data_IF_042781651275
#
_entry.id   IF_042781651275
#
_cell.length_a   1.000
_cell.length_b   1.000
_cell.length_c   1.000
_cell.angle_alpha   90.00
_cell.angle_beta   90.00
_cell.angle_gamma   90.00
#
_symmetry.space_group_name_H-M   'P 1'
#
loop_
_entity.id
_entity.type
_entity.pdbx_description
1 polymer ?
#
# COMPACT_ATOMS: atom_id res chain seq x y z
N UNK A 1 -18.27 -34.53 3.92
CA UNK A 1 -16.84 -34.66 3.51
C UNK A 1 -16.66 -33.02 3.52
N UNK A 2 -15.52 -32.40 4.57
CA UNK A 2 -15.27 -30.87 4.70
C UNK A 2 -14.96 -30.76 3.40
N UNK A 3 -14.97 -28.87 3.23
CA UNK A 3 -14.56 -28.03 3.89
C UNK A 3 -15.09 -26.92 3.96
N UNK A 4 -15.08 -26.31 5.96
CA UNK A 4 -15.47 -24.85 5.87
C UNK A 4 -14.40 -24.05 5.70
N UNK A 5 -14.57 -22.80 5.80
CA UNK A 5 -13.72 -21.91 5.72
C UNK A 5 -13.00 -21.03 5.02
N UNK A 6 -12.95 -19.85 4.32
CA UNK A 6 -13.42 -18.73 4.72
C UNK A 6 -13.44 -17.56 3.96
N UNK A 7 -14.76 -17.06 5.12
CA UNK A 7 -15.10 -16.23 4.15
C UNK A 7 -14.60 -14.95 5.34
N UNK A 8 -13.33 -14.34 4.77
CA UNK A 8 -12.59 -13.23 6.27
C UNK A 8 -14.03 -12.72 6.41
N UNK A 9 -14.32 -13.06 8.00
CA UNK A 9 -14.84 -12.03 8.82
C UNK A 9 -13.82 -10.71 9.16
N UNK A 10 -13.88 -9.60 8.37
CA UNK A 10 -13.08 -8.51 8.47
C UNK A 10 -14.52 -7.05 8.77
N UNK A 11 -15.02 -7.59 10.27
CA UNK A 11 -15.62 -6.79 10.48
C UNK A 11 -14.92 -6.54 12.04
N UNK A 12 -14.00 -4.89 11.62
CA UNK A 12 -13.90 -4.54 12.76
C UNK A 12 -14.90 -3.15 13.26
N UNK A 13 -15.59 -3.39 14.41
CA UNK A 13 -16.13 -1.96 14.53
C UNK A 13 -15.37 -1.17 15.65
N UNK A 14 -15.29 -0.16 15.67
CA UNK A 14 -14.60 1.03 16.04
C UNK A 14 -14.15 2.37 15.09
N UNK A 15 -15.18 3.34 14.77
CA UNK A 15 -14.73 4.93 14.15
C UNK A 15 -13.76 4.75 12.92
N UNK A 16 -13.77 3.62 11.98
CA UNK A 16 -12.65 3.60 10.97
C UNK A 16 -12.89 4.00 10.17
N UNK A 17 -12.28 4.58 9.79
CA UNK A 17 -11.80 5.12 7.88
C UNK A 17 -11.30 3.57 7.41
N UNK A 18 -12.62 3.84 6.53
CA UNK A 18 -11.89 2.34 5.05
C UNK A 18 -11.13 2.76 4.24
N UNK A 19 -10.62 3.81 4.13
CA UNK A 19 -9.25 4.20 3.50
C UNK A 19 -7.78 3.69 3.81
N UNK A 20 -8.01 4.04 5.29
CA UNK A 20 -6.84 3.43 6.32
C UNK A 20 -7.01 2.11 6.04
N UNK A 21 -7.89 1.13 6.25
CA UNK A 21 -7.82 -0.18 6.73
C UNK A 21 -7.87 -0.87 5.20
N UNK A 22 -8.10 -0.06 3.77
CA UNK A 22 -7.77 -0.83 2.84
C UNK A 22 -6.16 -0.35 2.24
N UNK A 23 -5.70 0.54 2.40
CA UNK A 23 -4.37 0.85 2.83
C UNK A 23 -3.65 -0.59 3.63
N UNK A 24 -3.68 -0.98 4.06
CA UNK A 24 -3.16 -1.69 5.62
C UNK A 24 -3.10 -3.20 4.42
N UNK A 25 -4.53 -3.43 4.81
CA UNK A 25 -4.86 -4.62 3.79
C UNK A 25 -4.13 -5.13 2.70
N UNK A 26 -4.23 -3.48 1.69
CA UNK A 26 -4.02 -4.27 0.14
C UNK A 26 -2.63 -4.16 0.24
N UNK A 27 -1.93 -3.49 1.16
CA UNK A 27 -0.08 -3.46 1.09
C UNK A 27 0.05 -4.52 2.52
N UNK A 28 -0.52 -5.21 2.98
CA UNK A 28 -0.15 -6.43 3.61
C UNK A 28 -0.30 -7.90 2.38
N UNK A 29 -1.57 -7.46 1.75
CA UNK A 29 -2.09 -8.76 0.55
C UNK A 29 -0.51 -8.57 -0.01
N UNK A 30 0.02 -7.05 -0.47
CA UNK A 30 0.61 -7.22 -1.20
C UNK A 30 2.21 -7.81 -1.20
N UNK A 31 2.53 -9.50 -1.42
CA UNK A 31 3.27 -10.30 -1.25
C UNK A 31 4.70 -9.20 -0.78
N UNK A 32 5.88 -9.77 -0.10
CA UNK A 32 7.05 -9.40 0.15
C UNK A 32 7.27 -8.90 -1.18
N UNK A 33 7.84 -7.84 -1.75
CA UNK A 33 8.55 -7.14 -2.81
C UNK A 33 7.27 -6.48 -4.16
N UNK A 34 6.40 -6.68 -3.19
CA UNK A 34 4.97 -5.59 -4.38
C UNK A 34 4.65 -4.63 -3.74
N UNK A 35 4.32 -3.53 -4.57
CA UNK A 35 4.01 -2.08 -3.80
C UNK A 35 2.44 -2.30 -4.79
N UNK A 36 1.35 -1.19 -4.08
CA UNK A 36 0.41 -1.20 -4.22
C UNK A 36 0.26 0.16 -5.21
N UNK A 37 -0.66 0.38 -5.86
CA UNK A 37 -1.90 1.89 -6.43
C UNK A 37 -2.55 2.42 -5.45
N UNK A 38 -2.64 3.94 -5.23
CA UNK A 38 -3.29 4.43 -5.16
C UNK A 38 -4.69 4.15 -5.51
N UNK A 39 -4.75 4.01 -6.88
CA UNK A 39 -6.18 3.16 -7.77
C UNK A 39 -6.64 2.02 -6.76
N UNK A 40 -5.38 1.02 -6.83
CA UNK A 40 -6.16 -0.19 -6.27
C UNK A 40 -6.82 0.16 -5.03
N UNK A 41 -6.23 0.65 -3.75
CA UNK A 41 -6.54 0.83 -2.55
C UNK A 41 -7.87 1.47 -3.03
N UNK A 42 -7.86 2.60 -3.65
CA UNK A 42 -9.38 3.60 -3.90
C UNK A 42 -10.05 2.79 -4.47
N UNK A 43 -10.06 1.57 -5.43
CA UNK A 43 -10.82 0.53 -6.18
C UNK A 43 -11.75 0.15 -5.19
N UNK A 44 -10.80 -0.47 -3.68
CA UNK A 44 -10.90 -1.87 -2.98
C UNK A 44 -12.14 -1.23 -2.43
N UNK A 45 -11.50 0.23 -2.12
CA UNK A 45 -13.15 1.17 -0.71
C UNK A 45 -14.14 1.21 -1.56
N UNK A 46 -14.31 1.81 -3.44
CA UNK A 46 -15.29 2.18 -4.07
C UNK A 46 -14.79 2.03 -5.56
N UNK A 47 -15.17 1.31 -5.84
CA UNK A 47 -14.98 0.90 -7.74
C UNK A 47 -15.47 2.17 -8.24
N UNK A 48 -16.55 2.90 -8.00
CA UNK A 48 -17.78 4.18 -8.38
C UNK A 48 -16.74 5.26 -8.26
N UNK A 49 -16.94 5.40 -7.07
CA UNK A 49 -15.99 6.63 -6.33
C UNK A 49 -14.26 6.82 -6.01
N UNK A 50 -14.09 5.71 -6.87
CA UNK A 50 -12.18 5.96 -6.72
C UNK A 50 -11.63 7.54 -6.86
N UNK A 51 -11.87 7.74 -7.17
CA UNK A 51 -11.30 9.31 -8.05
C UNK A 51 -11.45 10.32 -7.03
N UNK A 52 -12.39 10.43 -6.20
CA UNK A 52 -12.72 11.43 -4.99
C UNK A 52 -11.59 10.49 -4.01
N UNK A 53 -11.76 9.29 -3.78
CA UNK A 53 -10.82 9.18 -2.59
C UNK A 53 -9.43 8.64 -2.84
N UNK A 54 -8.84 8.73 -3.57
CA UNK A 54 -7.51 9.16 -4.27
C UNK A 54 -6.85 10.00 -3.44
N UNK A 55 -7.91 11.27 -2.95
CA UNK A 55 -7.00 12.25 -1.68
C UNK A 55 -7.02 12.24 -0.42
N UNK A 56 -8.11 11.23 -0.42
CA UNK A 56 -8.36 10.56 1.14
C UNK A 56 -7.20 9.62 0.74
N UNK A 57 -6.90 8.69 0.12
CA UNK A 57 -6.05 7.46 0.12
C UNK A 57 -4.61 8.55 0.72
N UNK A 58 -4.30 9.35 -0.31
CA UNK A 58 -2.97 10.08 -0.45
C UNK A 58 -3.11 10.84 0.96
N UNK A 59 -4.18 11.47 2.03
CA UNK A 59 -3.93 12.20 3.61
C UNK A 59 -3.86 10.62 4.43
N UNK A 60 -4.17 9.75 4.21
CA UNK A 60 -4.12 8.54 5.18
C UNK A 60 -2.98 7.96 4.52
N UNK A 61 -2.09 7.57 3.49
CA UNK A 61 -0.96 7.17 3.57
C UNK A 61 -0.19 7.80 4.15
N UNK A 62 -0.40 9.36 3.87
CA UNK A 62 0.93 10.17 4.64
C UNK A 62 1.16 9.56 6.27
N UNK A 63 0.08 9.59 6.46
CA UNK A 63 -0.83 9.60 7.69
C UNK A 63 0.30 8.55 8.40
N UNK A 64 0.07 7.26 7.85
CA UNK A 64 0.35 6.04 7.69
C UNK A 64 1.83 5.66 7.63
N UNK A 65 2.43 6.61 6.97
CA UNK A 65 3.61 6.36 6.86
C UNK A 65 4.35 7.23 7.79
N UNK A 66 3.94 8.39 8.20
CA UNK A 66 4.82 8.79 9.19
C UNK A 66 4.86 8.43 10.90
N UNK A 67 3.43 7.41 11.00
CA UNK A 67 3.73 6.35 11.68
C UNK A 67 4.33 5.40 11.36
N UNK A 68 5.16 5.28 10.60
CA UNK A 68 6.23 3.92 10.14
C UNK A 68 5.14 2.75 9.95
N UNK A 69 4.02 2.63 9.69
CA UNK A 69 2.94 1.51 9.43
C UNK A 69 3.20 0.99 7.75
N UNK A 70 3.69 2.05 6.86
CA UNK A 70 3.99 1.68 5.78
C UNK A 70 5.02 2.84 4.59
N UNK A 71 5.79 2.63 3.89
CA UNK A 71 6.25 3.46 3.25
C UNK A 71 6.25 3.83 1.31
N UNK A 72 6.21 5.10 1.12
CA UNK A 72 5.82 5.74 0.01
C UNK A 72 6.83 5.73 -0.61
N UNK A 73 6.79 4.59 -2.06
CA UNK A 73 7.60 4.48 -3.17
C UNK A 73 7.34 5.11 -4.38
N UNK A 74 8.57 5.40 -5.06
CA UNK A 74 8.61 5.90 -6.55
C UNK A 74 9.58 5.63 -7.08
N UNK A 75 9.10 5.03 -8.54
CA UNK A 75 10.60 4.77 -9.10
C UNK A 75 11.53 3.32 -8.64
N UNK A 76 10.72 2.88 -7.64
CA UNK A 76 11.66 1.95 -6.64
C UNK A 76 12.40 2.23 -5.52
N UNK A 77 11.96 3.82 -5.10
CA UNK A 77 12.59 4.16 -3.70
C UNK A 77 11.62 4.44 -2.91
N UNK A 78 12.23 4.64 -1.45
CA UNK A 78 11.15 5.56 -0.81
C UNK A 78 11.45 6.55 -1.08
N UNK A 79 10.34 7.47 -0.83
CA UNK A 79 10.38 8.84 -1.33
C UNK A 79 9.28 9.88 -0.03
N UNK A 80 10.30 11.01 0.66
CA UNK A 80 9.38 11.50 1.81
C UNK A 80 7.79 11.47 1.11
N UNK A 81 6.85 11.65 2.37
CA UNK A 81 5.88 11.46 2.23
C UNK A 81 5.20 12.44 2.30
N UNK A 82 5.65 13.58 2.66
CA UNK A 82 5.05 15.31 2.43
C UNK A 82 5.62 15.64 0.95
N UNK A 83 6.34 15.45 0.37
CA UNK A 83 7.01 15.89 -0.97
C UNK A 83 6.92 14.51 -1.93
N UNK A 84 5.97 13.93 -2.37
CA UNK A 84 5.81 13.27 -3.88
C UNK A 84 4.91 13.49 -4.58
N UNK A 85 5.21 13.72 -6.07
CA UNK A 85 4.15 13.94 -7.01
C UNK A 85 4.14 12.86 -8.13
N UNK A 86 3.04 12.55 -8.94
CA UNK A 86 2.51 11.64 -10.04
C UNK A 86 2.35 10.40 -9.90
N UNK A 87 2.94 9.82 -10.64
CA UNK A 87 2.82 8.33 -10.24
C UNK A 87 3.94 7.88 -8.89
N UNK A 88 2.81 7.14 -7.31
CA UNK A 88 3.29 6.95 -6.59
C UNK A 88 2.74 5.45 -6.24
N UNK A 89 3.61 5.11 -5.31
CA UNK A 89 3.10 3.37 -4.83
C UNK A 89 3.20 3.43 -3.35
N UNK A 90 2.27 2.45 -2.84
CA UNK A 90 2.74 1.99 -1.34
C UNK A 90 3.40 0.73 -1.26
N UNK A 91 3.96 0.21 0.09
CA UNK A 91 4.52 -1.00 0.53
C UNK A 91 4.86 -1.12 1.69
N UNK A 92 4.85 -2.18 2.15
CA UNK A 92 5.54 -1.98 3.64
C UNK A 92 6.74 -1.12 3.87
N UNK A 93 7.44 -1.21 5.18
CA UNK A 93 8.48 -0.06 5.11
C UNK A 93 9.48 -0.88 5.19
N UNK A 94 10.50 -0.66 4.43
CA UNK A 94 11.70 -1.02 3.94
C UNK A 94 11.85 -2.46 3.24
N UNK A 95 11.17 -2.60 2.11
CA UNK A 95 10.50 -2.52 0.81
C UNK A 95 11.66 -1.94 -0.11
N UNK A 96 12.63 -1.42 0.27
CA UNK A 96 13.84 -0.70 -0.41
C UNK A 96 14.75 -2.03 -1.08
N UNK A 97 14.48 -2.40 -2.61
CA UNK A 97 15.34 -3.54 -2.74
C UNK A 97 16.72 -3.31 -2.55
N UNK A 98 17.58 -4.14 -1.98
CA UNK A 98 18.54 -4.44 -2.15
C UNK A 98 19.43 -3.44 -3.14
N UNK A 99 20.84 -3.12 -2.86
CA UNK A 99 21.04 -2.51 -4.52
C UNK A 99 21.44 -3.63 -5.65
N UNK A 100 20.88 -3.43 -6.67
CA UNK A 100 21.33 -4.89 -7.36
C UNK A 100 22.78 -4.62 -7.93
N UNK A 101 23.89 -4.52 -6.86
CA UNK A 101 24.87 -4.38 -7.15
C UNK A 101 25.42 -6.25 -7.64
N UNK A 102 25.13 -6.44 -7.80
CA UNK A 102 25.71 -8.26 -8.27
C UNK A 102 24.94 -8.59 -9.18
N UNK A 103 25.24 -8.09 -10.93
CA UNK A 103 25.95 -8.81 -12.19
C UNK A 103 26.57 -8.14 -12.99
N UNK A 104 27.75 -7.27 -12.28
CA UNK A 104 29.13 -6.38 -13.18
C UNK A 104 29.80 -7.46 -12.64
N UNK A 105 29.71 -8.56 -13.22
CA UNK A 105 31.12 -9.70 -13.62
C UNK A 105 30.97 -9.65 -14.74
N UNK A 106 31.58 -9.43 -15.98
CA UNK A 106 32.69 -9.02 -16.42
C UNK A 106 33.55 -11.16 -16.34
N UNK A 107 33.08 -12.05 -17.02
CA UNK A 107 33.79 -12.26 -17.94
C UNK A 107 33.90 -12.78 -19.28
#
# INVERSE_FOLDING_TARGET
MTDATEQAENSPQGGKNPVRDAILEQVNNAKEARTVSPEDVARAVSAQNWNKLIRDVRAEAVRLAKEGQISIYRKGREVDPDDFKGVWRLGLPGLSKPPKDEDASSD
#
